data_IF_736611690493
#
_entry.id   IF_736611690493
#
_cell.length_a   1.000
_cell.length_b   1.000
_cell.length_c   1.000
_cell.angle_alpha   90.00
_cell.angle_beta   90.00
_cell.angle_gamma   90.00
#
_symmetry.space_group_name_H-M   'P 1'
#
loop_
_entity.id
_entity.type
_entity.pdbx_description
1 polymer ?
#
# COMPACT_ATOMS: atom_id res chain seq x y z
N UNK A 1 26.63 -9.63 -16.40
CA UNK A 1 25.70 -9.99 -15.18
C UNK A 1 24.21 -9.53 -16.10
N UNK A 2 23.83 -11.18 -16.07
CA UNK A 2 21.86 -11.06 -16.65
C UNK A 2 21.57 -9.60 -15.19
N UNK A 3 20.24 -9.06 -16.18
CA UNK A 3 19.58 -8.34 -15.20
C UNK A 3 18.92 -9.29 -14.66
N UNK A 4 18.48 -8.41 -13.29
CA UNK A 4 17.69 -9.32 -12.01
C UNK A 4 16.42 -8.72 -12.22
N UNK A 5 15.44 -9.01 -11.96
CA UNK A 5 14.27 -8.10 -11.68
C UNK A 5 13.59 -8.12 -10.07
N UNK A 6 13.22 -6.85 -9.53
CA UNK A 6 13.16 -6.57 -8.03
C UNK A 6 11.75 -6.08 -7.84
N UNK A 7 10.87 -6.38 -7.13
CA UNK A 7 9.38 -5.95 -6.89
C UNK A 7 10.01 -4.98 -5.78
N UNK A 8 9.42 -3.85 -6.02
CA UNK A 8 9.51 -2.52 -5.50
C UNK A 8 7.74 -2.12 -5.04
N UNK A 9 7.46 -2.47 -3.63
CA UNK A 9 6.01 -2.27 -2.78
C UNK A 9 5.88 -1.31 -2.04
N UNK A 10 4.87 -0.65 -2.40
CA UNK A 10 3.91 0.53 -1.55
C UNK A 10 3.92 0.16 -0.01
N UNK A 11 4.75 0.76 0.94
CA UNK A 11 4.45 0.66 2.52
C UNK A 11 2.85 1.72 2.69
N UNK A 12 1.92 1.01 2.90
CA UNK A 12 0.72 0.92 3.52
C UNK A 12 0.93 2.77 4.52
N UNK A 13 0.28 4.36 4.05
CA UNK A 13 0.53 4.93 4.94
C UNK A 13 -0.03 4.80 6.30
N UNK A 14 0.16 5.59 7.10
CA UNK A 14 -1.01 5.80 8.24
C UNK A 14 -2.56 6.56 7.94
N UNK A 15 -2.20 7.41 6.82
CA UNK A 15 -3.48 7.47 6.51
C UNK A 15 -4.61 6.83 5.49
N UNK A 16 -4.50 5.43 5.65
CA UNK A 16 -4.87 4.51 4.41
C UNK A 16 -6.48 4.55 5.29
N UNK A 17 -7.77 4.61 4.62
CA UNK A 17 -8.82 4.32 4.52
C UNK A 17 -10.11 4.25 3.37
N UNK A 18 -11.09 4.45 3.84
CA UNK A 18 -12.17 3.81 2.28
C UNK A 18 -13.13 4.94 2.48
N UNK A 19 -12.59 6.46 1.79
CA UNK A 19 -13.19 7.21 0.96
C UNK A 19 -14.01 7.26 -0.24
N UNK A 20 -13.94 5.86 -0.69
CA UNK A 20 -14.87 6.06 -1.90
C UNK A 20 -14.79 6.61 -3.30
N UNK A 21 -13.69 7.16 -3.70
CA UNK A 21 -12.90 8.44 -4.35
C UNK A 21 -12.76 7.99 -6.06
N UNK A 22 -12.89 6.61 -6.06
CA UNK A 22 -12.55 6.15 -7.53
C UNK A 22 -13.49 5.52 -7.98
N UNK A 23 -14.10 6.95 -8.72
CA UNK A 23 -15.15 6.38 -9.55
C UNK A 23 -14.62 4.57 -10.62
N UNK A 24 -16.36 4.27 -10.68
CA UNK A 24 -15.45 2.77 -11.34
C UNK A 24 -14.84 1.84 -10.73
N UNK A 25 -14.27 2.18 -9.74
CA UNK A 25 -13.96 1.12 -8.52
C UNK A 25 -14.75 0.69 -7.65
N UNK A 26 -15.79 -0.57 -8.00
CA UNK A 26 -16.50 -1.18 -7.11
C UNK A 26 -15.97 -1.35 -5.99
N UNK A 27 -14.93 -1.80 -5.39
CA UNK A 27 -14.21 -1.84 -4.31
C UNK A 27 -14.28 -0.86 -3.20
N UNK A 28 -13.70 0.26 -3.69
CA UNK A 28 -13.75 1.72 -3.21
C UNK A 28 -15.21 1.98 -3.15
N UNK A 29 -15.65 2.30 -3.82
CA UNK A 29 -17.65 2.48 -3.82
C UNK A 29 -18.02 2.02 -2.66
N UNK A 30 -17.96 0.44 -2.65
CA UNK A 30 -18.88 -0.39 -1.97
C UNK A 30 -18.27 -0.38 -0.74
N UNK A 31 -17.22 -0.17 -0.03
CA UNK A 31 -16.46 0.03 1.10
C UNK A 31 -16.33 1.63 1.36
N UNK A 32 -16.86 2.46 0.93
CA UNK A 32 -16.84 4.03 1.21
C UNK A 32 -17.67 3.85 2.85
N UNK A 33 -17.25 4.77 3.41
CA UNK A 33 -17.04 5.39 4.54
C UNK A 33 -16.74 3.96 6.13
N UNK A 34 -16.55 3.14 5.61
CA UNK A 34 -16.29 1.89 6.75
C UNK A 34 -15.06 2.37 7.18
N UNK A 35 -15.20 1.88 8.74
CA UNK A 35 -13.57 2.25 9.24
C UNK A 35 -12.24 0.96 8.64
N UNK A 36 -11.51 1.31 8.84
CA UNK A 36 -9.69 1.21 8.21
C UNK A 36 -8.93 0.89 9.34
N UNK A 37 -8.26 -0.04 9.14
CA UNK A 37 -7.20 -0.43 10.10
C UNK A 37 -5.53 0.16 9.10
N UNK A 38 -5.24 1.05 9.37
CA UNK A 38 -3.99 1.39 8.74
C UNK A 38 -2.78 0.67 9.12
N UNK A 39 -3.07 -0.11 10.33
CA UNK A 39 -1.84 -0.87 11.32
C UNK A 39 -1.78 -1.91 10.54
N UNK A 40 -3.02 -2.57 10.35
CA UNK A 40 -3.60 -4.02 9.85
C UNK A 40 -3.14 -3.91 8.41
N UNK A 41 -3.07 -2.76 7.70
CA UNK A 41 -3.17 -2.92 6.21
C UNK A 41 -1.72 -2.73 6.00
N UNK A 42 -0.88 -2.33 6.49
CA UNK A 42 0.75 -1.82 6.69
C UNK A 42 1.41 -3.78 6.98
N UNK A 43 0.75 -4.38 8.13
CA UNK A 43 1.61 -5.18 8.35
C UNK A 43 0.78 -6.32 7.39
N UNK A 44 0.28 -6.44 6.61
CA UNK A 44 -0.40 -7.31 5.75
C UNK A 44 0.70 -7.43 4.31
N UNK A 45 0.61 -6.05 4.05
CA UNK A 45 1.74 -5.65 2.85
C UNK A 45 3.10 -5.88 3.35
N UNK A 46 3.67 -5.76 4.66
CA UNK A 46 4.77 -6.25 4.78
C UNK A 46 5.38 -8.08 5.20
N UNK A 47 4.13 -8.34 5.45
CA UNK A 47 4.15 -9.73 5.74
C UNK A 47 3.89 -10.80 3.84
N UNK A 48 3.58 -9.56 3.28
CA UNK A 48 3.84 -10.47 1.72
C UNK A 48 5.06 -10.36 1.58
N UNK A 49 5.88 -8.76 1.49
CA UNK A 49 6.81 -8.34 0.94
C UNK A 49 7.90 -9.27 1.34
N UNK A 50 7.64 -9.81 3.00
CA UNK A 50 8.77 -10.79 3.17
C UNK A 50 8.68 -12.65 3.00
N UNK A 51 7.47 -12.49 2.64
CA UNK A 51 7.44 -13.75 1.94
C UNK A 51 7.83 -14.05 0.83
N UNK A 52 7.11 -13.03 -0.06
CA UNK A 52 8.36 -12.60 -1.40
C UNK A 52 9.25 -12.65 -1.82
N UNK A 53 10.15 -11.63 -0.84
CA UNK A 53 11.68 -12.04 -0.56
C UNK A 53 12.39 -13.40 -0.10
N UNK A 54 11.73 -14.32 1.07
CA UNK A 54 12.07 -15.32 1.54
C UNK A 54 11.99 -16.47 -0.04
N UNK A 55 10.97 -16.31 -0.54
CA UNK A 55 11.54 -17.22 -2.37
C UNK A 55 12.13 -16.90 -3.17
N UNK A 56 13.27 -15.60 -2.71
CA UNK A 56 14.36 -15.42 -3.54
C UNK A 56 14.41 -14.52 -4.32
N UNK A 57 13.08 -13.84 -4.42
CA UNK A 57 12.56 -12.82 -5.05
C UNK A 57 13.25 -11.35 -4.86
N UNK A 58 14.32 -10.58 -5.71
CA UNK A 58 14.22 -8.90 -5.16
C UNK A 58 13.74 -8.63 -4.75
N UNK A 59 13.43 -8.01 -3.45
CA UNK A 59 11.83 -7.39 -2.87
C UNK A 59 12.84 -5.70 -2.32
N UNK A 60 12.46 -4.63 -2.20
CA UNK A 60 12.11 -3.22 -2.25
C UNK A 60 11.19 -2.54 -1.55
N UNK A 61 11.25 -1.69 -0.48
CA UNK A 61 10.33 -0.92 -0.20
C UNK A 61 10.16 0.70 -0.32
N UNK A 62 8.86 1.16 -0.84
CA UNK A 62 9.01 2.16 -1.26
C UNK A 62 8.15 3.18 0.01
N UNK A 63 8.38 3.94 0.30
CA UNK A 63 7.87 4.73 1.86
C UNK A 63 6.52 5.44 1.65
N UNK A 64 5.43 5.60 2.17
CA UNK A 64 4.41 6.95 1.79
C UNK A 64 4.41 7.65 2.08
N UNK A 65 3.80 8.42 1.66
CA UNK A 65 3.66 9.99 1.05
C UNK A 65 3.52 10.74 2.59
N UNK A 66 3.99 12.16 2.67
CA UNK A 66 3.15 12.93 3.16
C UNK A 66 1.43 13.08 3.78
N UNK A 67 0.84 13.04 4.57
CA UNK A 67 -0.23 12.65 4.62
C UNK A 67 -0.83 13.34 6.00
N UNK A 68 -1.81 14.73 6.56
CA UNK A 68 -2.91 15.21 4.79
C UNK A 68 -1.42 16.18 4.36
N UNK A 69 -2.15 16.29 2.88
CA UNK A 69 -1.52 17.05 2.18
C UNK A 69 -1.46 18.80 2.41
N UNK A 70 -0.55 19.10 2.97
CA UNK A 70 -1.15 20.78 3.74
C UNK A 70 -1.29 21.64 2.44
N UNK A 71 0.14 21.32 1.73
CA UNK A 71 0.11 22.33 0.15
C UNK A 71 -1.14 22.49 -0.55
N UNK A 72 -2.41 21.66 -0.44
CA UNK A 72 -3.22 21.69 -1.84
C UNK A 72 -4.52 21.61 -0.79
N UNK A 73 -4.23 22.70 0.80
CA UNK A 73 -5.44 23.26 1.11
C UNK A 73 -5.55 24.56 1.15
#
# INVERSE_FOLDING_TARGET
>A
MPAREYNFDGLVGPTHNYAGLSHGNVASLAHSGRPASPRGAALQGLAKMRFVASLGVGQAVLPPHERPSLRTL
#
